data_IF_777282482245
#
_entry.id   IF_777282482245
#
_cell.length_a   1.000
_cell.length_b   1.000
_cell.length_c   1.000
_cell.angle_alpha   90.00
_cell.angle_beta   90.00
_cell.angle_gamma   90.00
#
_symmetry.space_group_name_H-M   'P 1'
#
loop_
_entity.id
_entity.type
_entity.pdbx_description
1 polymer ?
#
# COMPACT_ATOMS: atom_id res chain seq x y z
N UNK A 1 -2.83 10.90 -1.67
CA UNK A 1 -3.37 10.14 -1.95
C UNK A 1 -3.25 9.54 -3.17
N UNK A 2 -2.10 8.49 -4.05
CA UNK A 2 -2.43 8.38 -5.20
C UNK A 2 -3.29 7.06 -5.38
N UNK A 3 -3.52 6.72 -6.74
CA UNK A 3 -4.87 5.41 -6.89
C UNK A 3 -4.28 4.01 -6.36
N UNK A 4 -3.09 3.80 -5.61
CA UNK A 4 -2.94 2.87 -4.87
C UNK A 4 -2.99 2.93 -3.44
N UNK A 5 -3.48 4.18 -3.36
CA UNK A 5 -3.60 4.01 -1.70
C UNK A 5 -4.99 3.72 -1.79
N UNK A 6 -6.25 4.28 -2.67
CA UNK A 6 -7.27 4.31 -2.99
C UNK A 6 -8.02 2.62 -3.21
N UNK A 7 -6.70 1.97 -4.01
CA UNK A 7 -6.90 0.24 -4.18
C UNK A 7 -6.88 -0.19 -2.60
N UNK A 8 -6.23 0.12 -2.07
CA UNK A 8 -5.65 -0.97 -0.86
C UNK A 8 -6.72 -0.26 0.21
N UNK A 9 -7.01 1.13 0.34
CA UNK A 9 -8.41 1.58 0.95
C UNK A 9 -9.37 0.85 1.18
N UNK A 10 -10.03 0.38 -0.53
CA UNK A 10 -11.21 -0.31 -0.79
C UNK A 10 -11.13 -1.86 -1.07
N UNK A 11 -9.90 -2.23 -0.54
CA UNK A 11 -9.52 -3.80 -0.44
C UNK A 11 -9.28 -4.61 -2.10
N UNK A 12 -9.02 -3.22 -3.08
CA UNK A 12 -9.19 -3.99 -4.53
C UNK A 12 -7.82 -4.65 -4.97
N UNK A 13 -7.75 -5.65 -5.36
CA UNK A 13 -6.40 -6.12 -5.22
C UNK A 13 -6.72 -6.56 -7.12
N UNK A 14 -7.23 -6.44 -7.44
CA UNK A 14 -7.33 -6.09 -9.15
C UNK A 14 -6.99 -4.63 -9.75
N UNK A 15 -7.20 -3.81 -8.97
CA UNK A 15 -6.55 -2.37 -9.42
C UNK A 15 -5.56 -2.27 -8.47
N UNK A 16 -5.16 -2.85 -7.88
CA UNK A 16 -3.59 -2.81 -7.20
C UNK A 16 -2.74 -3.40 -8.46
N UNK A 17 -3.41 -4.85 -8.55
CA UNK A 17 -2.65 -5.70 -9.91
C UNK A 17 -2.47 -4.72 -10.84
N UNK A 18 -3.17 -3.63 -11.46
CA UNK A 18 -3.10 -3.45 -12.50
C UNK A 18 -2.26 -2.10 -12.04
N UNK A 19 -2.67 -1.02 -11.63
CA UNK A 19 -1.44 -0.32 -11.22
C UNK A 19 0.05 -0.62 -10.63
N UNK A 20 -0.23 -1.58 -10.03
CA UNK A 20 1.33 -2.21 -9.53
C UNK A 20 1.93 -2.79 -11.24
N UNK A 21 1.33 -3.20 -12.30
CA UNK A 21 1.97 -3.50 -13.18
C UNK A 21 2.25 -2.18 -14.55
N UNK A 22 1.14 -0.99 -13.96
CA UNK A 22 1.02 0.32 -14.91
C UNK A 22 2.69 1.11 -14.14
N UNK A 23 3.33 0.77 -13.35
CA UNK A 23 4.38 1.37 -12.63
C UNK A 23 4.15 2.21 -11.62
N UNK A 24 3.19 2.22 -10.76
CA UNK A 24 2.44 2.91 -9.87
C UNK A 24 4.00 2.97 -8.68
N UNK A 25 3.55 3.85 -8.09
CA UNK A 25 4.89 4.33 -7.07
C UNK A 25 4.06 3.27 -5.68
N UNK A 26 5.03 2.27 -5.33
CA UNK A 26 4.06 1.47 -4.29
C UNK A 26 4.43 2.25 -2.82
N UNK A 27 5.18 2.48 -2.95
CA UNK A 27 6.03 3.53 -2.15
C UNK A 27 5.53 5.10 -1.60
N UNK A 28 4.63 5.05 -2.51
CA UNK A 28 3.78 6.84 -2.83
C UNK A 28 3.45 7.29 -1.42
N UNK A 29 3.84 7.97 -0.27
CA UNK A 29 3.59 8.72 0.52
C UNK A 29 2.17 9.60 0.48
N UNK A 30 1.44 9.08 1.33
CA UNK A 30 0.22 10.20 1.67
C UNK A 30 0.39 11.92 2.40
N UNK A 31 -0.74 12.60 2.32
CA UNK A 31 -0.45 13.73 3.13
C UNK A 31 0.11 13.44 4.91
N UNK A 32 -0.64 11.78 5.00
CA UNK A 32 -0.49 11.47 6.87
C UNK A 32 1.36 10.69 6.88
N UNK A 33 1.79 10.77 5.33
CA UNK A 33 3.41 9.78 5.62
C UNK A 33 2.88 8.64 5.62
N UNK A 34 1.39 7.60 5.37
CA UNK A 34 1.60 6.39 5.36
C UNK A 34 1.51 6.32 3.58
N UNK A 35 2.12 4.44 3.48
CA UNK A 35 2.21 4.25 2.14
C UNK A 35 0.96 3.31 2.09
N UNK A 36 0.57 3.13 0.82
CA UNK A 36 -0.59 2.13 0.19
C UNK A 36 -0.47 0.99 1.31
N UNK A 37 0.61 0.19 1.67
CA UNK A 37 0.91 -0.80 2.15
C UNK A 37 0.28 -0.67 3.76
N UNK A 38 0.39 0.41 4.02
CA UNK A 38 -0.49 1.00 5.57
C UNK A 38 -1.27 0.90 5.41
N UNK A 39 -2.49 1.18 4.57
CA UNK A 39 -3.75 1.26 4.47
C UNK A 39 -4.42 -0.82 3.94
N UNK A 40 -3.37 -1.62 3.04
CA UNK A 40 -3.66 -2.60 2.51
C UNK A 40 -3.58 -3.33 4.58
N UNK A 41 -2.68 -2.67 5.46
CA UNK A 41 -2.71 -3.73 6.44
C UNK A 41 -3.75 -3.19 7.74
N UNK A 42 -4.47 -2.39 7.42
CA UNK A 42 -5.61 -1.76 8.51
C UNK A 42 -6.79 -2.09 7.41
N UNK A 43 -7.16 -2.30 6.59
CA UNK A 43 -7.94 -3.25 5.73
C UNK A 43 -7.62 -4.79 6.04
N UNK A 44 -8.93 -5.38 5.89
CA UNK A 44 -8.35 -6.95 6.13
C UNK A 44 -8.32 -7.85 4.46
N UNK A 45 -7.43 -7.03 3.71
CA UNK A 45 -7.20 -7.44 2.72
C UNK A 45 -5.85 -7.78 2.61
N UNK A 46 -5.53 -9.04 3.09
CA UNK A 46 -4.37 -9.85 2.72
C UNK A 46 -3.67 -10.05 1.34
N UNK A 47 -5.04 -10.08 0.08
CA UNK A 47 -4.44 -10.08 -1.04
C UNK A 47 -3.87 -8.67 -1.41
N UNK A 48 -4.56 -7.67 -1.67
CA UNK A 48 -3.66 -6.64 -1.76
C UNK A 48 -2.13 -6.27 -0.89
N UNK A 49 -2.74 -6.61 0.44
CA UNK A 49 -0.83 -6.43 1.02
C UNK A 49 0.31 -7.52 0.29
N UNK A 50 0.01 -8.87 -0.05
CA UNK A 50 0.53 -9.36 -0.57
C UNK A 50 1.31 -8.77 -2.06
N UNK A 51 0.52 -8.55 -2.68
CA UNK A 51 0.52 -8.19 -3.81
C UNK A 51 1.80 -6.58 -3.97
N UNK A 52 1.82 -5.77 -2.71
CA UNK A 52 2.03 -4.76 -2.50
C UNK A 52 3.69 -5.25 -2.02
N UNK A 53 3.53 -6.02 -1.10
CA UNK A 53 4.79 -6.88 -0.73
C UNK A 53 5.78 -7.16 -1.48
N UNK A 54 5.09 -8.27 -2.87
CA UNK A 54 5.25 -8.64 -4.12
C UNK A 54 6.39 -7.89 -5.05
N UNK A 55 5.65 -6.32 -4.87
CA UNK A 55 6.55 -5.39 -5.47
C UNK A 55 7.37 -4.41 -5.32
N UNK A 56 7.73 -5.52 -4.25
CA UNK A 56 8.98 -4.64 -3.14
C UNK A 56 8.67 -3.26 -2.43
N UNK A 57 7.78 -3.45 -2.14
CA UNK A 57 6.98 -2.06 -1.07
C UNK A 57 7.77 -2.30 -0.15
N UNK A 58 8.61 -1.51 0.57
CA UNK A 58 9.56 -1.02 1.65
C UNK A 58 8.60 -1.35 3.65
N UNK A 59 8.50 -2.13 3.49
CA UNK A 59 7.59 -2.58 4.96
C UNK A 59 8.58 -1.72 6.03
N UNK A 60 9.59 -0.83 5.77
CA UNK A 60 10.04 -0.01 6.50
C UNK A 60 10.25 1.22 6.62
N UNK A 61 9.49 1.58 5.53
CA UNK A 61 9.63 2.78 5.33
C UNK A 61 8.43 3.67 6.38
N UNK A 62 9.10 4.07 7.45
CA UNK A 62 9.02 4.84 9.06
C UNK A 62 8.19 5.93 8.11
N UNK A 63 6.77 5.47 9.15
CA UNK A 63 5.88 6.90 8.97
C UNK A 63 6.12 7.30 10.08
N UNK A 64 5.45 8.83 10.39
CA UNK A 64 6.00 9.79 11.28
C UNK A 64 5.14 9.38 13.03
N UNK A 65 4.02 8.34 12.51
CA UNK A 65 3.86 7.65 13.89
C UNK A 65 4.13 6.28 13.84
N UNK A 66 5.34 6.16 15.01
CA UNK A 66 5.57 4.96 15.33
C UNK A 66 5.02 3.29 15.20
N UNK A 67 4.33 3.39 14.33
CA UNK A 67 3.71 2.21 14.27
C UNK A 67 4.41 1.26 12.96
N UNK A 68 5.64 0.27 13.29
CA UNK A 68 6.02 -0.38 12.39
C UNK A 68 4.51 -1.21 12.01
N UNK A 69 4.59 -1.73 10.72
CA UNK A 69 3.70 -2.42 10.31
C UNK A 69 4.18 -4.28 10.64
N UNK A 70 3.43 -4.67 11.58
CA UNK A 70 3.79 -5.96 12.29
C UNK A 70 3.21 -7.02 10.68
#
# INVERSE_FOLDING_TARGET
RTPLHWAAIRADADSARLLIHAGANVNALDSYHKTPLHFASETSSFECFELLLKAKSCPTSRTLIGEEPI
#
